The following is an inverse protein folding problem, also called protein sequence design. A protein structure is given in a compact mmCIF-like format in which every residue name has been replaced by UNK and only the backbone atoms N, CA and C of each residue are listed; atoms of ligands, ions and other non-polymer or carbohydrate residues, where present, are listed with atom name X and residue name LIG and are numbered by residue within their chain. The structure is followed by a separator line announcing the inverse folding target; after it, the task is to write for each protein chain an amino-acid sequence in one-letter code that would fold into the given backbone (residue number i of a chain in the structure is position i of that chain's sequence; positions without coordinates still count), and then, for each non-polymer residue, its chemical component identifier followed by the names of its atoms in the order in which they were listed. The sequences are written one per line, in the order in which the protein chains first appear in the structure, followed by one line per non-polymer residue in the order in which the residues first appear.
data_IF_531726876784
#
_entry.id   IF_531726876784
#
_cell.length_a   1.000
_cell.length_b   1.000
_cell.length_c   1.000
_cell.angle_alpha   90.00
_cell.angle_beta   90.00
_cell.angle_gamma   90.00
#
_symmetry.space_group_name_H-M   'P 1'
#
loop_
_entity.id
_entity.type
_entity.pdbx_description
1 polymer ?
#
# COMPACT_ATOMS: atom_id res chain seq x y z
N UNK A 1 9.16 -5.72 9.26
CA UNK A 1 7.76 -5.85 8.93
C UNK A 1 8.04 -5.32 7.48
N UNK A 2 8.69 -4.27 6.89
CA UNK A 2 9.17 -3.44 5.95
C UNK A 2 9.15 -4.62 4.71
N UNK A 3 10.01 -5.15 4.37
CA UNK A 3 10.56 -5.97 3.85
C UNK A 3 9.88 -6.98 3.20
N UNK A 4 8.34 -7.55 4.02
CA UNK A 4 7.30 -8.44 3.65
C UNK A 4 6.26 -7.61 2.50
N UNK A 5 6.05 -6.33 2.83
CA UNK A 5 5.00 -5.48 2.34
C UNK A 5 5.92 -5.33 1.23
N UNK A 6 7.14 -5.04 0.73
CA UNK A 6 7.84 -4.71 0.18
C UNK A 6 7.72 -5.58 -1.18
N UNK A 7 7.80 -6.94 -1.09
CA UNK A 7 7.49 -7.57 -1.42
C UNK A 7 6.09 -8.01 -1.87
N UNK A 8 5.27 -8.21 -1.24
CA UNK A 8 4.09 -8.08 -1.32
C UNK A 8 3.17 -6.77 -2.74
N UNK A 9 4.09 -5.61 -2.59
CA UNK A 9 4.14 -4.91 -3.52
C UNK A 9 4.36 -4.56 -4.72
N UNK A 10 5.96 -5.77 -4.75
CA UNK A 10 6.02 -5.99 -5.78
C UNK A 10 5.79 -7.23 -6.75
N UNK A 11 4.69 -7.49 -5.96
CA UNK A 11 4.31 -9.27 -6.42
C UNK A 11 2.86 -9.12 -7.01
N UNK A 12 1.98 -7.96 -6.15
CA UNK A 12 1.10 -8.03 -6.71
C UNK A 12 0.43 -6.73 -8.35
N UNK A 13 -0.44 -7.24 -8.61
CA UNK A 13 -0.81 -6.18 -9.38
C UNK A 13 -2.34 -5.47 -9.15
N UNK A 14 -2.61 -5.30 -7.58
CA UNK A 14 -3.35 -4.48 -7.27
C UNK A 14 -3.26 -4.42 -5.20
N UNK A 15 -3.52 -3.30 -5.28
CA UNK A 15 -3.65 -3.04 -3.75
C UNK A 15 -4.75 -2.58 -3.09
N UNK A 16 -5.20 -3.31 -1.90
CA UNK A 16 -6.82 -3.11 -1.78
C UNK A 16 -6.36 -2.74 -0.51
N UNK A 17 -6.75 -1.27 0.39
CA UNK A 17 -6.73 -1.03 1.88
C UNK A 17 -7.96 -0.78 2.46
N UNK A 18 -7.82 -0.38 3.60
CA UNK A 18 -8.67 0.32 4.46
C UNK A 18 -8.22 1.45 5.33
N UNK A 19 -7.98 2.35 4.62
CA UNK A 19 -7.38 3.44 5.21
C UNK A 19 -8.24 4.84 5.16
N UNK A 20 -8.24 5.51 6.39
CA UNK A 20 -8.75 6.78 6.44
C UNK A 20 -7.98 8.16 5.73
N UNK A 21 -7.21 7.68 5.45
CA UNK A 21 -5.82 8.62 4.62
C UNK A 21 -4.77 9.32 5.80
N UNK A 22 -5.20 8.73 6.96
CA UNK A 22 -4.27 9.30 8.10
C UNK A 22 -2.53 9.01 7.87
N UNK A 23 -1.78 9.58 7.97
CA UNK A 23 -0.50 9.41 7.47
C UNK A 23 0.39 9.29 8.85
N UNK A 24 -0.49 8.11 9.45
CA UNK A 24 0.17 7.48 10.84
C UNK A 24 0.14 5.88 10.62
N UNK A 25 1.31 5.24 10.36
CA UNK A 25 1.04 3.46 10.68
C UNK A 25 1.62 3.05 9.24
N UNK A 26 1.76 1.46 9.21
CA UNK A 26 2.45 0.51 8.21
C UNK A 26 1.73 1.07 7.07
N UNK A 27 0.10 1.19 6.76
CA UNK A 27 -0.77 1.30 5.89
C UNK A 27 -0.44 2.39 5.09
N UNK A 28 0.12 3.24 5.50
CA UNK A 28 0.87 4.86 4.91
C UNK A 28 2.11 4.80 4.10
N UNK A 29 3.05 3.78 5.07
CA UNK A 29 4.00 3.05 4.04
C UNK A 29 3.49 2.72 2.97
N UNK A 30 2.90 1.74 3.00
CA UNK A 30 2.28 0.72 2.00
C UNK A 30 1.54 1.29 0.56
N UNK A 31 1.03 2.39 1.15
CA UNK A 31 0.09 3.28 -0.11
C UNK A 31 1.21 3.99 -0.29
N UNK A 32 2.16 4.45 -0.20
CA UNK A 32 2.75 5.23 -0.81
C UNK A 32 3.60 4.87 -1.80
N UNK A 33 4.38 3.46 -1.12
CA UNK A 33 5.32 2.65 -2.42
C UNK A 33 4.49 1.44 -3.58
N UNK A 34 3.17 1.67 -3.15
CA UNK A 34 2.39 1.21 -4.11
C UNK A 34 2.00 2.38 -5.81
N UNK A 35 2.23 3.57 -4.59
CA UNK A 35 1.80 4.50 -5.41
C UNK A 35 3.26 4.85 -6.15
N UNK A 36 4.44 5.10 -5.72
CA UNK A 36 5.55 4.63 -6.22
C UNK A 36 5.35 4.26 -7.46
N UNK A 37 4.78 2.62 -7.51
CA UNK A 37 4.69 1.24 -8.36
C UNK A 37 3.77 1.49 -9.13
N UNK A 38 3.08 2.31 -9.17
CA UNK A 38 1.79 2.32 -10.12
C UNK A 38 1.37 1.65 -10.27
N UNK A 39 0.98 1.19 -8.93
CA UNK A 39 0.20 -0.10 -8.62
C UNK A 39 -1.43 0.46 -8.76
N UNK A 40 -2.43 -0.27 -9.50
CA UNK A 40 -4.17 0.09 -9.14
C UNK A 40 -4.40 -0.33 -7.37
N UNK A 41 -4.42 1.05 -6.92
CA UNK A 41 -4.85 1.08 -5.49
C UNK A 41 -6.30 1.30 -5.15
N UNK A 42 -7.17 0.33 -4.27
CA UNK A 42 -8.67 0.30 -4.73
C UNK A 42 -8.47 0.72 -2.05
N UNK A 43 -8.86 1.94 -2.09
CA UNK A 43 -9.22 2.24 -1.16
C UNK A 43 -10.58 2.20 -0.64
N UNK A 44 -11.19 1.33 0.56
CA UNK A 44 -12.30 1.00 0.59
C UNK A 44 -12.55 1.87 2.19
N UNK A 45 -11.93 2.28 2.49
CA UNK A 45 -12.77 3.52 4.06
C UNK A 45 -13.15 4.82 2.58
#
# INVERSE_FOLDING_TARGET
YAHRNDYMISHACRLIAYWDGKSAGGTSYTFNKAQKKKLVIYNLF
#
